data_IF_086907577063
#
_entry.id   IF_086907577063
#
_cell.length_a   1.000
_cell.length_b   1.000
_cell.length_c   1.000
_cell.angle_alpha   90.00
_cell.angle_beta   90.00
_cell.angle_gamma   90.00
#
_symmetry.space_group_name_H-M   'P 1'
#
loop_
_entity.id
_entity.type
_entity.pdbx_description
1 polymer ?
#
# COMPACT_ATOMS: atom_id res chain seq x y z
N UNK A 1 12.51 22.89 -4.92
CA UNK A 1 12.20 23.52 -6.41
C UNK A 1 13.99 23.89 -6.58
N UNK A 2 14.24 23.46 -5.09
CA UNK A 2 15.55 24.46 -5.35
C UNK A 2 17.26 23.29 -5.40
N UNK A 3 16.45 21.88 -4.46
CA UNK A 3 17.28 20.46 -4.27
C UNK A 3 18.15 20.13 -5.92
N UNK A 4 19.19 20.43 -5.59
CA UNK A 4 20.36 19.86 -6.41
C UNK A 4 20.81 18.13 -6.14
N UNK A 5 21.51 17.55 -7.41
CA UNK A 5 22.22 16.22 -6.84
C UNK A 5 23.35 16.71 -5.66
N UNK A 6 23.87 17.70 -5.56
CA UNK A 6 24.98 18.48 -4.42
C UNK A 6 23.87 18.62 -2.67
N UNK A 7 22.92 18.56 -2.66
CA UNK A 7 21.67 18.38 -2.09
C UNK A 7 21.70 16.98 -0.95
N UNK A 8 21.35 17.03 0.81
CA UNK A 8 21.01 16.39 1.35
C UNK A 8 19.59 16.53 1.68
N UNK A 9 18.68 16.06 1.34
CA UNK A 9 17.38 15.86 1.90
C UNK A 9 16.78 15.02 2.84
N UNK A 10 16.26 15.58 4.06
CA UNK A 10 15.38 15.10 4.99
C UNK A 10 13.76 15.13 5.04
N UNK A 11 13.26 13.90 4.63
CA UNK A 11 12.17 13.67 4.46
C UNK A 11 11.44 12.93 5.51
N UNK A 12 10.04 13.54 6.47
CA UNK A 12 9.86 12.94 7.29
C UNK A 12 8.27 12.87 6.97
N UNK A 13 7.96 11.35 6.89
CA UNK A 13 6.34 11.32 7.20
C UNK A 13 5.28 11.71 5.56
N UNK A 14 5.96 11.96 4.61
CA UNK A 14 5.40 12.57 3.48
C UNK A 14 4.48 11.29 3.05
N UNK A 15 3.36 12.29 3.02
CA UNK A 15 2.04 11.83 2.37
C UNK A 15 1.25 11.35 3.76
N UNK A 16 1.47 11.97 4.46
CA UNK A 16 0.82 11.56 5.81
C UNK A 16 -0.58 12.87 6.12
N UNK A 17 -2.17 12.36 6.80
CA UNK A 17 -2.81 13.27 6.41
C UNK A 17 -4.32 13.04 5.28
N UNK A 18 -3.50 12.00 4.34
CA UNK A 18 -5.04 11.93 2.88
C UNK A 18 -4.93 10.70 3.27
N UNK A 19 -5.72 9.94 2.36
CA UNK A 19 -6.22 8.48 2.46
C UNK A 19 -4.51 7.75 2.09
N UNK A 20 -4.81 6.41 2.45
CA UNK A 20 -3.32 5.91 2.85
C UNK A 20 -3.01 5.55 1.22
N UNK A 21 -3.61 4.98 0.21
CA UNK A 21 -3.22 5.05 -1.25
C UNK A 21 -2.40 6.43 -1.88
N UNK A 22 -3.23 7.67 -1.56
CA UNK A 22 -2.75 8.66 -1.93
C UNK A 22 -1.51 9.01 -1.53
N UNK A 23 -1.57 8.70 0.03
CA UNK A 23 -0.12 9.61 0.25
C UNK A 23 0.75 8.38 0.09
N UNK A 24 0.72 7.12 0.37
CA UNK A 24 1.89 6.33 -0.32
C UNK A 24 2.36 6.69 -1.61
N UNK A 25 1.36 6.63 -3.09
CA UNK A 25 1.81 7.14 -3.90
C UNK A 25 2.51 8.25 -4.17
N UNK A 26 2.46 9.21 -3.40
CA UNK A 26 2.60 10.20 -3.07
C UNK A 26 4.18 10.23 -2.31
N UNK A 27 4.57 9.41 -1.65
CA UNK A 27 5.68 9.45 -0.49
C UNK A 27 6.43 8.61 -1.73
N UNK A 28 5.96 7.77 -2.53
CA UNK A 28 6.93 6.66 -3.35
C UNK A 28 7.43 7.24 -4.97
N UNK A 29 6.39 8.49 -5.56
CA UNK A 29 6.89 9.24 -6.30
C UNK A 29 7.95 9.93 -6.20
N UNK A 30 7.82 10.62 -5.00
CA UNK A 30 8.90 11.86 -4.07
C UNK A 30 10.05 10.76 -3.75
N UNK A 31 10.12 9.66 -3.46
CA UNK A 31 11.36 8.79 -3.25
C UNK A 31 12.09 8.52 -4.35
N UNK A 32 10.90 8.01 -5.81
CA UNK A 32 11.74 8.07 -6.83
C UNK A 32 12.47 8.88 -7.58
N UNK A 33 11.58 10.34 -7.46
CA UNK A 33 12.16 11.53 -8.08
C UNK A 33 13.77 11.84 -7.04
N UNK A 34 13.83 11.45 -5.93
CA UNK A 34 15.48 11.52 -5.52
C UNK A 34 15.91 11.10 -5.54
N UNK A 35 15.61 9.24 -6.15
CA UNK A 35 16.56 8.25 -6.09
C UNK A 35 17.55 8.26 -7.58
N UNK A 36 16.73 9.14 -8.31
CA UNK A 36 17.11 9.08 -10.02
C UNK A 36 17.81 10.10 -10.20
N UNK A 37 18.73 9.33 -10.70
CA UNK A 37 20.41 10.34 -10.97
C UNK A 37 20.24 11.39 -12.34
N UNK A 38 18.87 10.58 -13.15
CA UNK A 38 18.72 11.70 -14.14
C UNK A 38 17.69 12.81 -13.64
N UNK A 39 17.56 13.00 -12.44
CA UNK A 39 16.24 14.05 -12.49
C UNK A 39 16.85 14.61 -11.06
N UNK A 40 16.92 14.14 -9.97
CA UNK A 40 17.84 14.82 -8.78
C UNK A 40 19.07 13.96 -8.18
N UNK A 41 18.72 12.86 -7.99
CA UNK A 41 19.93 11.74 -7.72
C UNK A 41 20.70 12.05 -6.30
N UNK A 42 20.16 12.76 -5.39
CA UNK A 42 21.02 13.68 -4.15
C UNK A 42 20.41 12.79 -3.20
N UNK A 43 21.57 12.83 -1.93
CA UNK A 43 21.67 12.08 -0.37
C UNK A 43 20.04 12.47 -0.25
N UNK A 44 18.92 11.73 0.46
CA UNK A 44 18.00 11.46 0.90
C UNK A 44 17.56 10.44 2.01
N UNK A 45 17.55 11.12 3.41
CA UNK A 45 17.07 10.55 4.20
C UNK A 45 15.38 10.47 4.49
N UNK A 46 14.76 9.13 4.11
CA UNK A 46 13.20 9.59 3.72
C UNK A 46 12.87 8.41 5.17
N UNK A 47 12.19 9.04 6.37
CA UNK A 47 11.59 8.41 7.16
C UNK A 47 10.09 8.13 6.89
N UNK A 48 9.36 6.94 6.69
CA UNK A 48 8.34 6.80 6.09
C UNK A 48 7.53 5.42 7.34
N UNK A 49 6.36 5.56 7.36
CA UNK A 49 5.34 4.06 7.83
C UNK A 49 5.12 3.43 7.08
N UNK A 50 5.03 3.81 5.63
CA UNK A 50 4.72 2.58 4.56
C UNK A 50 5.54 1.66 4.18
N UNK A 51 5.26 -0.07 5.52
CA UNK A 51 5.91 -0.89 4.82
C UNK A 51 5.95 -1.38 3.63
N UNK A 52 5.65 -0.68 2.81
CA UNK A 52 5.72 -1.29 0.99
C UNK A 52 6.24 -0.87 0.81
N UNK A 53 6.82 -0.09 0.78
CA UNK A 53 8.27 0.84 0.33
C UNK A 53 9.59 0.49 0.40
N UNK A 54 9.31 -0.45 1.37
CA UNK A 54 10.44 -1.31 1.84
C UNK A 54 11.06 -2.05 0.47
N UNK A 55 10.55 -2.70 -0.50
CA UNK A 55 10.50 -3.33 -0.99
C UNK A 55 11.38 -2.69 -2.52
N UNK A 56 11.23 -1.14 -2.68
CA UNK A 56 12.37 -0.59 -3.16
C UNK A 56 13.63 -0.37 -3.30
N UNK A 57 14.23 -0.92 -2.20
CA UNK A 57 15.51 -1.18 -1.91
C UNK A 57 15.95 -2.35 -2.83
N UNK A 58 15.37 -3.46 -3.75
CA UNK A 58 15.76 -4.31 -4.59
C UNK A 58 15.11 -4.03 -5.65
N UNK A 59 14.49 -2.97 -6.00
CA UNK A 59 14.17 -2.66 -7.17
C UNK A 59 14.73 -1.15 -8.12
N UNK A 60 15.44 -0.33 -7.03
CA UNK A 60 15.58 1.21 -7.32
C UNK A 60 17.37 1.32 -6.47
N UNK A 61 18.23 1.38 -7.62
CA UNK A 61 19.69 1.46 -7.31
C UNK A 61 20.00 2.21 -6.24
N UNK A 62 20.18 2.23 -5.39
CA UNK A 62 20.89 3.22 -4.23
C UNK A 62 20.02 3.30 -3.16
N UNK A 63 18.69 2.81 -3.01
CA UNK A 63 17.98 2.65 -2.14
C UNK A 63 18.92 1.59 -1.13
N UNK A 64 18.75 2.05 0.25
CA UNK A 64 18.49 1.11 1.56
C UNK A 64 17.82 1.09 2.33
N UNK A 65 17.14 0.16 2.88
CA UNK A 65 16.81 0.27 4.35
C UNK A 65 17.24 -0.16 5.50
N UNK A 66 16.67 1.24 6.30
CA UNK A 66 16.83 0.93 7.62
C UNK A 66 15.67 1.24 8.79
N UNK A 67 16.44 0.06 9.85
CA UNK A 67 15.10 0.32 10.74
C UNK A 67 14.98 0.91 12.41
N UNK A 68 14.62 1.30 12.96
CA UNK A 68 15.04 1.82 14.83
C UNK A 68 14.38 0.56 15.53
N UNK A 69 15.96 -0.21 16.14
CA UNK A 69 16.07 -1.41 16.48
C UNK A 69 15.18 -1.38 18.06
N UNK A 70 14.08 -2.33 17.86
CA UNK A 70 13.43 -2.68 19.07
C UNK A 70 13.82 -3.51 19.56
N UNK A 71 13.14 -4.08 20.71
CA UNK A 71 13.04 -5.66 21.38
C UNK A 71 12.28 -6.07 22.34
N UNK A 72 11.49 -6.89 21.69
CA UNK A 72 10.15 -7.36 22.43
C UNK A 72 10.16 -7.99 23.75
N UNK A 73 9.88 -7.58 24.92
CA UNK A 73 10.22 -8.50 26.02
C UNK A 73 8.44 -8.63 26.86
N UNK A 74 7.97 -9.72 26.40
CA UNK A 74 6.49 -9.79 26.87
C UNK A 74 5.94 -9.04 26.36
N UNK A 75 5.14 -8.25 27.65
CA UNK A 75 4.06 -7.28 26.88
C UNK A 75 4.62 -6.06 27.12
N UNK A 76 5.71 -5.62 27.09
CA UNK A 76 6.66 -4.61 26.64
C UNK A 76 7.53 -4.46 25.70
N UNK A 77 7.72 -2.92 24.94
CA UNK A 77 8.69 -3.05 23.56
C UNK A 77 9.26 -1.63 24.18
N UNK A 78 10.99 -2.25 24.14
CA UNK A 78 12.15 -1.44 24.58
C UNK A 78 12.82 -0.86 23.17
N UNK A 79 12.44 0.35 22.66
CA UNK A 79 13.33 1.13 21.36
C UNK A 79 15.13 1.21 22.30
N UNK A 80 15.84 0.62 21.17
CA UNK A 80 17.07 0.66 21.79
C UNK A 80 17.77 2.10 21.13
N UNK A 81 16.87 2.60 20.09
CA UNK A 81 17.34 4.08 19.75
C UNK A 81 18.91 3.70 18.85
N UNK A 82 18.70 2.39 18.12
CA UNK A 82 19.75 2.35 17.36
C UNK A 82 19.07 2.22 15.77
N UNK A 83 19.79 2.59 14.96
CA UNK A 83 19.35 2.28 13.71
C UNK A 83 20.55 1.30 13.55
N UNK A 84 19.75 -0.03 12.37
CA UNK A 84 20.27 -0.98 11.75
C UNK A 84 20.08 -1.19 10.38
N UNK A 85 20.48 -1.94 9.63
CA UNK A 85 20.07 -2.32 8.25
C UNK A 85 18.61 -2.92 8.12
N UNK A 86 18.14 -3.23 7.01
CA UNK A 86 16.94 -3.40 6.79
C UNK A 86 15.74 -3.47 6.94
N UNK A 87 14.35 -4.10 6.82
CA UNK A 87 13.05 -3.55 7.10
C UNK A 87 13.03 -3.58 8.32
N UNK A 88 11.87 -2.84 8.92
CA UNK A 88 11.13 -3.23 10.43
C UNK A 88 10.41 -4.33 9.68
N UNK A 89 10.62 -5.10 10.52
CA UNK A 89 9.74 -6.81 10.54
C UNK A 89 8.40 -6.40 11.07
N UNK A 90 8.01 -5.41 12.16
CA UNK A 90 6.51 -5.34 12.34
C UNK A 90 6.52 -3.97 12.84
N UNK A 91 5.61 -3.65 13.23
CA UNK A 91 4.60 -2.22 13.59
C UNK A 91 4.47 -2.35 15.22
N UNK A 92 4.85 -1.48 16.28
CA UNK A 92 5.03 -1.87 17.71
C UNK A 92 3.69 -0.94 17.89
N UNK A 93 3.08 -0.34 17.09
CA UNK A 93 1.42 0.53 17.74
C UNK A 93 0.74 0.38 18.48
N UNK A 94 0.57 -1.03 18.75
CA UNK A 94 -0.56 -1.39 19.53
C UNK A 94 0.26 -1.58 20.97
N UNK A 95 1.59 -2.25 21.27
CA UNK A 95 2.20 -2.27 22.34
C UNK A 95 2.56 -0.91 22.62
N UNK A 96 2.93 -0.11 21.91
CA UNK A 96 2.84 1.46 22.36
C UNK A 96 2.02 2.09 23.07
N UNK A 97 0.49 2.20 22.37
CA UNK A 97 -0.73 1.95 22.79
C UNK A 97 -0.75 1.71 24.25
N UNK A 98 -0.83 0.34 24.40
CA UNK A 98 -0.52 0.31 25.70
C UNK A 98 0.54 0.79 26.71
N UNK A 99 1.50 0.69 26.47
CA UNK A 99 2.43 1.55 27.02
C UNK A 99 2.05 3.51 27.74
N UNK A 100 1.38 3.79 26.74
CA UNK A 100 0.63 5.14 26.68
C UNK A 100 -0.98 5.06 27.95
N UNK A 101 -0.89 3.94 28.25
CA UNK A 101 -2.04 3.76 29.09
C UNK A 101 -3.58 3.76 28.53
N UNK A 102 -3.73 3.18 27.07
CA UNK A 102 -4.83 2.65 26.73
C UNK A 102 -5.47 1.21 27.60
N UNK A 103 -6.52 1.63 27.83
CA UNK A 103 -7.16 0.59 28.44
C UNK A 103 -6.80 -1.04 27.46
N UNK A 104 -6.53 -2.46 28.17
CA UNK A 104 -6.14 -3.74 27.68
C UNK A 104 -7.61 -4.41 27.26
N UNK A 105 -8.58 -3.85 27.38
CA UNK A 105 -9.52 -4.20 26.46
C UNK A 105 -9.47 -4.03 25.08
N UNK A 106 -8.84 -2.57 25.25
CA UNK A 106 -9.34 -1.78 23.54
C UNK A 106 -7.37 -2.38 22.90
N UNK A 107 -6.89 -2.74 23.84
CA UNK A 107 -5.43 -3.08 23.21
C UNK A 107 -5.86 -4.92 22.48
N UNK A 108 -6.38 -5.33 23.40
CA UNK A 108 -6.74 -6.55 23.20
C UNK A 108 -7.26 -7.02 22.03
N UNK A 109 -8.71 -5.96 21.64
CA UNK A 109 -9.45 -6.18 20.87
C UNK A 109 -8.37 -5.34 19.22
N UNK A 110 -7.72 -4.45 19.84
CA UNK A 110 -6.83 -3.96 18.37
C UNK A 110 -5.93 -4.87 17.65
N UNK A 111 -5.11 -6.10 18.73
CA UNK A 111 -4.75 -7.63 18.31
C UNK A 111 -5.47 -8.35 17.44
N UNK A 112 -6.83 -8.50 17.97
CA UNK A 112 -7.79 -9.15 17.22
C UNK A 112 -8.19 -8.55 15.36
N UNK A 113 -8.21 -7.37 15.60
CA UNK A 113 -8.34 -6.35 14.41
C UNK A 113 -7.69 -6.57 13.42
N UNK A 114 -5.86 -6.36 13.93
CA UNK A 114 -4.88 -5.81 13.20
C UNK A 114 -4.67 -7.92 12.34
N UNK A 115 -5.05 -9.13 13.49
CA UNK A 115 -4.77 -10.11 12.48
C UNK A 115 -6.22 -10.93 11.72
N UNK A 116 -7.38 -10.01 11.92
CA UNK A 116 -7.84 -9.98 11.07
C UNK A 116 -7.61 -9.04 9.73
N UNK A 117 -7.03 -8.44 9.72
CA UNK A 117 -6.70 -7.29 8.33
C UNK A 117 -5.95 -8.18 7.93
N UNK A 118 -4.41 -8.41 8.71
CA UNK A 118 -3.57 -9.32 8.19
C UNK A 118 -3.94 -10.35 6.93
N UNK A 119 -4.91 -11.38 8.01
CA UNK A 119 -6.01 -12.76 7.11
C UNK A 119 -6.17 -12.27 5.83
N UNK A 120 -6.99 -11.01 5.50
CA UNK A 120 -7.48 -10.71 4.88
C UNK A 120 -6.40 -10.19 3.53
N UNK A 121 -5.64 -9.27 4.04
CA UNK A 121 -4.58 -8.70 3.53
C UNK A 121 -3.12 -9.02 2.72
N UNK A 122 -3.11 -10.63 3.03
CA UNK A 122 -2.55 -11.24 2.44
C UNK A 122 -2.73 -12.15 1.21
N UNK A 123 -2.81 -11.71 -0.05
CA UNK A 123 -2.26 -11.96 -1.13
C UNK A 123 -1.00 -12.75 -1.12
N UNK A 124 -0.55 -14.13 -1.06
CA UNK A 124 0.52 -15.01 -1.19
C UNK A 124 1.40 -14.16 -2.37
N UNK A 125 2.92 -14.09 -2.43
CA UNK A 125 3.32 -13.46 -3.73
C UNK A 125 3.32 -14.60 -4.90
N UNK A 126 2.12 -14.58 -5.86
CA UNK A 126 2.46 -15.28 -6.85
C UNK A 126 3.61 -14.84 -7.58
N UNK A 127 4.59 -15.74 -8.22
CA UNK A 127 5.32 -15.92 -8.99
C UNK A 127 5.02 -14.92 -10.21
N UNK A 128 5.67 -14.16 -10.29
CA UNK A 128 5.67 -12.66 -11.62
C UNK A 128 5.52 -13.21 -12.77
N UNK A 129 4.35 -12.99 -13.28
CA UNK A 129 3.50 -12.82 -14.76
C UNK A 129 3.31 -11.05 -15.31
N UNK A 130 3.58 -10.90 -16.14
CA UNK A 130 3.76 -9.34 -16.72
C UNK A 130 2.38 -8.72 -16.44
N UNK A 131 2.71 -7.41 -16.29
CA UNK A 131 1.49 -6.21 -15.69
C UNK A 131 0.55 -6.48 -16.63
N UNK A 132 -0.76 -6.99 -15.49
CA UNK A 132 -2.19 -6.42 -16.22
C UNK A 132 -2.18 -5.64 -15.31
N UNK A 133 -3.21 -4.83 -15.34
CA UNK A 133 -3.71 -3.51 -14.53
C UNK A 133 -4.73 -4.11 -13.73
N UNK A 134 -4.29 -4.08 -11.87
CA UNK A 134 -5.06 -4.06 -11.26
C UNK A 134 -5.46 -2.74 -10.60
N UNK A 135 -6.63 -2.54 -11.22
CA UNK A 135 -7.86 -1.76 -10.75
C UNK A 135 -8.18 -1.96 -9.54
N UNK A 136 -7.95 -0.21 -8.58
CA UNK A 136 -8.50 0.16 -7.92
C UNK A 136 -10.25 -0.94 -7.94
N UNK A 137 -11.21 -1.26 -6.54
CA UNK A 137 -12.23 -1.88 -6.42
C UNK A 137 -12.53 -0.39 -5.91
N UNK A 138 -13.45 0.42 -6.49
CA UNK A 138 -14.39 1.41 -5.97
C UNK A 138 -15.89 0.32 -5.92
N UNK A 139 -16.54 0.97 -5.00
CA UNK A 139 -17.93 1.03 -4.56
C UNK A 139 -18.86 0.67 -5.81
N UNK A 140 -18.02 1.46 -7.20
CA UNK A 140 -18.76 1.51 -8.37
C UNK A 140 -18.64 0.50 -9.53
N UNK A 141 -17.53 0.06 -8.38
CA UNK A 141 -17.15 -1.21 -9.97
C UNK A 141 -18.06 -2.53 -9.45
N UNK A 142 -19.03 -2.93 -8.37
CA UNK A 142 -19.90 -3.89 -8.16
C UNK A 142 -21.09 -3.81 -8.81
N UNK A 143 -21.52 -2.99 -9.72
CA UNK A 143 -22.33 -2.87 -10.65
C UNK A 143 -21.71 -3.21 -12.23
N UNK A 144 -20.18 -2.86 -12.31
CA UNK A 144 -19.12 -2.68 -13.47
C UNK A 144 -19.25 -4.26 -13.51
N UNK A 145 -18.49 -5.01 -12.73
CA UNK A 145 -17.97 -6.44 -12.29
C UNK A 145 -19.42 -7.32 -13.35
N UNK A 146 -20.58 -6.68 -12.52
CA UNK A 146 -21.73 -7.81 -13.08
C UNK A 146 -22.11 -7.64 -14.53
N UNK A 147 -21.83 -6.46 -14.83
CA UNK A 147 -22.43 -6.02 -16.01
C UNK A 147 -21.08 -6.63 -17.41
N UNK A 148 -20.09 -6.72 -16.99
CA UNK A 148 -18.85 -7.30 -17.26
C UNK A 148 -19.08 -9.09 -17.52
N UNK A 149 -19.20 -9.50 -16.10
CA UNK A 149 -19.26 -10.82 -16.01
C UNK A 149 -20.66 -11.64 -17.17
N UNK A 150 -21.87 -10.45 -17.42
CA UNK A 150 -22.85 -10.46 -18.22
C UNK A 150 -22.61 -10.81 -19.45
N UNK A 151 -21.95 -10.09 -19.74
CA UNK A 151 -21.06 -9.25 -21.26
C UNK A 151 -20.56 -10.80 -21.56
N UNK A 152 -19.52 -11.17 -20.83
CA UNK A 152 -18.71 -12.41 -21.14
C UNK A 152 -19.17 -13.79 -21.29
N UNK A 153 -20.90 -14.01 -20.88
CA UNK A 153 -21.62 -15.27 -21.22
C UNK A 153 -22.59 -14.74 -22.30
N UNK A 154 -22.32 -14.08 -23.07
CA UNK A 154 -23.51 -13.68 -24.07
C UNK A 154 -22.97 -14.26 -24.90
N UNK A 155 -23.23 -15.03 -26.19
CA UNK A 155 -23.34 -15.67 -27.15
C UNK A 155 -23.66 -14.68 -28.03
N UNK A 156 -23.00 -13.94 -29.43
CA UNK A 156 -23.72 -12.43 -29.75
C UNK A 156 -23.67 -13.24 -31.36
N UNK A 157 -23.33 -14.45 -31.61
CA UNK A 157 -23.39 -14.61 -32.89
C UNK A 157 -25.28 -15.52 -32.83
N UNK A 158 -25.67 -15.85 -31.55
CA UNK A 158 -26.61 -16.30 -31.28
C UNK A 158 -27.93 -15.31 -30.79
N UNK A 159 -27.69 -13.84 -30.95
CA UNK A 159 -28.56 -13.01 -30.47
C UNK A 159 -29.44 -12.40 -31.72
N UNK A 160 -30.74 -12.29 -31.59
CA UNK A 160 -31.58 -11.59 -32.64
C UNK A 160 -31.48 -10.10 -32.38
N UNK A 161 -31.33 -8.77 -33.07
CA UNK A 161 -31.61 -7.45 -32.77
C UNK A 161 -32.23 -7.30 -31.65
N UNK A 162 -33.45 -7.91 -31.56
CA UNK A 162 -33.99 -7.25 -30.80
C UNK A 162 -33.98 -7.72 -28.95
N UNK A 163 -33.10 -8.84 -29.10
CA UNK A 163 -32.44 -9.57 -27.51
C UNK A 163 -31.48 -8.60 -27.50
N UNK A 164 -30.45 -8.40 -28.22
CA UNK A 164 -29.69 -7.41 -28.29
C UNK A 164 -29.53 -5.95 -27.71
N UNK A 165 -30.66 -5.54 -27.99
CA UNK A 165 -31.20 -4.14 -27.55
C UNK A 165 -31.89 -4.56 -26.09
N UNK A 166 -32.16 -5.38 -26.02
CA UNK A 166 -33.06 -5.35 -24.32
C UNK A 166 -31.85 -5.89 -23.49
N UNK A 167 -30.93 -6.87 -24.18
CA UNK A 167 -29.84 -7.02 -22.82
C UNK A 167 -29.36 -5.82 -22.72
N UNK A 168 -29.05 -5.00 -23.54
CA UNK A 168 -28.03 -3.50 -23.42
C UNK A 168 -28.50 -2.49 -22.82
N UNK A 169 -30.33 -2.68 -22.89
CA UNK A 169 -31.18 -2.20 -21.75
C UNK A 169 -31.27 -2.11 -20.45
N UNK A 170 -30.96 -3.93 -20.17
CA UNK A 170 -30.64 -4.29 -18.78
C UNK A 170 -29.78 -3.92 -18.61
N UNK A 171 -28.55 -4.03 -18.95
CA UNK A 171 -27.03 -3.62 -18.47
C UNK A 171 -27.02 -2.14 -18.08
N UNK A 172 -27.75 -1.47 -19.01
CA UNK A 172 -27.18 0.21 -19.02
C UNK A 172 -28.04 0.23 -17.28
N UNK A 173 -29.01 -0.31 -16.99
CA UNK A 173 -29.68 -0.12 -15.74
C UNK A 173 -28.76 -0.70 -14.39
N UNK A 174 -27.94 -1.44 -14.69
CA UNK A 174 -27.30 -1.92 -13.70
C UNK A 174 -25.77 -0.95 -13.63
N UNK A 175 -25.65 -0.23 -14.38
CA UNK A 175 -23.89 0.79 -14.43
C UNK A 175 -25.09 2.54 -13.55
#
# INVERSE_FOLDING_TARGET
KNATAKSLLILDEIGRGTSTYDGMSIARAVLEYCADKRRLGCKTLFATHYHELTCLEGQIPGVKNYNVAAKKRKDDVIFLRKIVPGPADQSYGIEVAGLAGVPSRVIDRARDILSELEAEGCPAPAPAAPAADSGQVSFLDMGASEVADRLRQVDIDTLTPIEAMNLLYELKKKL
#
